data_IF_145977405521
#
_entry.id   IF_145977405521
#
_cell.length_a   1.000
_cell.length_b   1.000
_cell.length_c   1.000
_cell.angle_alpha   90.00
_cell.angle_beta   90.00
_cell.angle_gamma   90.00
#
_symmetry.space_group_name_H-M   'P 1'
#
loop_
_entity.id
_entity.type
_entity.pdbx_description
1 polymer ?
#
# COMPACT_ATOMS: atom_id res chain seq x y z
N UNK A 1 -3.10 -51.59 -5.63
CA UNK A 1 -3.62 -50.50 -5.03
C UNK A 1 -2.55 -49.43 -5.68
N UNK A 2 -3.91 -48.40 -6.09
CA UNK A 2 -3.42 -47.36 -6.82
C UNK A 2 -2.59 -46.52 -6.91
N UNK A 3 -1.78 -45.71 -7.11
CA UNK A 3 -0.65 -45.04 -6.47
C UNK A 3 -0.96 -43.81 -6.13
N UNK A 4 -2.11 -43.19 -6.26
CA UNK A 4 -2.84 -41.88 -5.96
C UNK A 4 -3.07 -41.74 -4.49
N UNK A 5 -3.02 -42.94 -4.02
CA UNK A 5 -3.98 -42.23 -2.63
C UNK A 5 -2.28 -42.44 -1.17
N UNK A 6 -1.17 -42.75 -1.92
CA UNK A 6 -0.39 -42.48 -1.59
C UNK A 6 0.47 -41.37 -1.48
N UNK A 7 0.31 -40.27 -1.95
CA UNK A 7 0.50 -38.99 -2.21
C UNK A 7 -0.61 -37.78 -1.48
N UNK A 8 -1.12 -38.49 -0.71
CA UNK A 8 -2.48 -37.90 -0.31
C UNK A 8 -2.32 -37.82 1.56
N UNK A 9 -1.73 -38.81 1.80
CA UNK A 9 -1.59 -39.38 2.90
C UNK A 9 -0.34 -39.00 3.53
N UNK A 10 1.19 -38.66 2.84
CA UNK A 10 1.87 -38.02 2.59
C UNK A 10 1.99 -36.27 2.62
N UNK A 11 1.26 -35.76 1.91
CA UNK A 11 0.86 -34.44 2.27
C UNK A 11 0.06 -34.04 3.56
N UNK A 12 -0.83 -34.78 4.24
CA UNK A 12 -1.72 -34.48 5.69
C UNK A 12 -0.58 -34.59 6.77
N UNK A 13 0.46 -35.53 6.84
CA UNK A 13 1.17 -35.95 7.32
C UNK A 13 2.33 -34.75 7.73
N UNK A 14 2.71 -34.15 6.56
CA UNK A 14 3.54 -33.22 6.68
C UNK A 14 2.98 -31.84 7.12
N UNK A 15 1.48 -31.91 7.24
CA UNK A 15 0.84 -30.48 7.99
C UNK A 15 0.84 -30.33 9.22
N UNK A 16 0.55 -31.68 9.77
CA UNK A 16 0.06 -31.93 11.07
C UNK A 16 1.40 -31.35 11.84
N UNK A 17 2.52 -31.70 11.00
CA UNK A 17 4.41 -32.00 12.10
C UNK A 17 4.73 -30.48 12.31
N UNK A 18 4.59 -29.32 11.76
CA UNK A 18 4.27 -28.15 11.78
C UNK A 18 3.90 -27.03 12.69
N UNK A 19 2.67 -27.66 13.25
CA UNK A 19 1.53 -26.82 14.20
C UNK A 19 2.55 -27.29 15.50
N UNK A 20 3.39 -28.35 15.65
CA UNK A 20 3.56 -29.48 17.30
C UNK A 20 4.86 -28.24 17.33
N UNK A 21 5.53 -27.16 17.24
CA UNK A 21 6.86 -27.03 17.69
C UNK A 21 7.20 -25.40 18.49
N UNK A 22 5.40 -25.14 18.40
CA UNK A 22 5.46 -23.67 19.00
C UNK A 22 5.35 -23.51 20.68
N UNK A 23 4.91 -24.41 21.25
CA UNK A 23 4.75 -24.66 22.69
C UNK A 23 5.91 -25.37 23.87
N UNK A 24 6.93 -24.77 24.16
CA UNK A 24 7.80 -24.88 25.47
C UNK A 24 9.46 -24.08 25.49
N UNK A 25 9.72 -23.20 25.56
CA UNK A 25 10.63 -22.41 26.00
C UNK A 25 10.46 -21.79 27.04
N UNK A 26 11.46 -22.72 27.73
CA UNK A 26 11.21 -21.91 29.78
C UNK A 26 11.98 -20.87 29.49
N UNK A 27 11.08 -19.46 30.17
CA UNK A 27 12.16 -18.28 30.55
C UNK A 27 13.05 -18.40 31.79
N UNK A 28 13.64 -18.52 30.86
CA UNK A 28 15.15 -18.14 31.64
C UNK A 28 15.31 -16.72 31.85
N UNK A 29 14.79 -16.24 32.95
CA UNK A 29 14.82 -15.05 33.09
C UNK A 29 15.88 -14.75 33.63
N UNK A 30 17.18 -14.44 32.63
CA UNK A 30 18.64 -13.99 33.14
C UNK A 30 18.53 -11.77 33.54
N UNK A 31 18.22 -11.83 34.94
CA UNK A 31 18.36 -10.73 35.14
C UNK A 31 19.80 -10.17 34.66
N UNK A 32 20.23 -9.59 33.71
CA UNK A 32 21.25 -8.47 33.52
C UNK A 32 20.67 -6.78 33.19
N UNK A 33 21.02 -6.32 34.54
CA UNK A 33 21.03 -5.55 34.79
C UNK A 33 22.25 -4.64 33.97
N UNK A 34 21.53 -4.19 32.73
CA UNK A 34 22.30 -3.06 32.40
C UNK A 34 21.53 -2.18 30.94
N UNK A 35 21.33 -1.19 31.05
CA UNK A 35 20.73 -0.52 29.85
C UNK A 35 19.27 -0.85 29.79
N UNK A 36 18.25 -0.47 30.94
CA UNK A 36 17.27 -0.25 30.86
C UNK A 36 16.97 0.69 29.39
N UNK A 37 17.17 0.86 28.46
CA UNK A 37 17.05 1.60 27.23
C UNK A 37 15.20 1.89 27.17
N UNK A 38 15.25 3.37 27.92
CA UNK A 38 13.84 3.45 27.89
C UNK A 38 13.29 3.70 26.85
N UNK A 39 12.11 2.49 26.68
CA UNK A 39 11.45 2.49 25.51
C UNK A 39 10.29 3.55 26.18
N UNK A 40 10.11 4.58 25.25
CA UNK A 40 9.53 5.77 25.12
C UNK A 40 7.85 5.34 24.95
N UNK A 41 7.19 5.35 26.05
CA UNK A 41 5.51 4.57 26.27
C UNK A 41 5.32 5.21 25.18
N UNK A 42 4.28 4.68 24.56
CA UNK A 42 3.31 5.20 23.28
C UNK A 42 2.08 5.66 23.99
N UNK A 43 1.52 6.74 22.88
CA UNK A 43 -0.08 6.97 24.12
C UNK A 43 -0.48 7.45 22.24
N UNK A 44 -1.87 7.81 22.76
CA UNK A 44 -2.66 8.50 21.57
C UNK A 44 -2.07 9.70 20.75
N UNK A 45 -1.02 10.86 22.08
CA UNK A 45 -0.35 11.77 21.86
C UNK A 45 0.91 11.81 20.38
N UNK A 46 1.39 10.24 21.18
CA UNK A 46 2.29 9.71 19.63
C UNK A 46 1.86 9.79 18.17
N UNK A 47 0.82 10.11 17.87
CA UNK A 47 0.14 9.93 16.52
C UNK A 47 -0.36 11.70 16.01
N UNK A 48 0.28 12.60 17.06
CA UNK A 48 -0.32 13.52 16.62
C UNK A 48 0.72 14.72 15.35
N UNK A 49 0.24 13.92 14.50
CA UNK A 49 0.49 14.53 12.87
C UNK A 49 -0.23 14.06 11.49
N UNK A 50 0.11 14.40 10.15
CA UNK A 50 0.03 13.52 8.88
C UNK A 50 0.35 12.60 8.62
N UNK A 51 -0.07 11.62 7.98
CA UNK A 51 0.17 9.99 7.54
C UNK A 51 0.25 10.25 5.98
N UNK A 52 1.07 10.11 5.07
CA UNK A 52 0.50 9.49 3.92
C UNK A 52 0.44 8.17 4.24
N UNK A 53 -0.77 7.44 3.78
CA UNK A 53 -1.41 5.82 3.85
C UNK A 53 -1.12 5.26 2.49
N UNK A 54 -1.09 3.83 2.44
CA UNK A 54 -0.88 2.56 1.41
C UNK A 54 -1.33 1.49 2.15
N UNK A 55 -2.36 1.05 1.02
CA UNK A 55 -2.41 -0.65 1.38
C UNK A 55 -3.36 -1.06 0.25
N UNK A 56 -2.53 -2.70 0.28
CA UNK A 56 -3.28 -3.54 -0.97
C UNK A 56 -4.10 -4.69 0.08
N UNK A 57 -4.99 -5.27 -0.98
CA UNK A 57 -5.25 -6.93 0.01
C UNK A 57 -6.53 -7.26 -1.59
N UNK A 58 -7.07 -7.85 -1.12
CA UNK A 58 -8.23 -8.93 -1.07
C UNK A 58 -9.86 -8.49 -0.71
N UNK A 59 -10.90 -8.37 -1.32
CA UNK A 59 -12.10 -8.19 -0.82
C UNK A 59 -12.65 -9.87 -1.23
N UNK A 60 -13.47 -10.24 -0.03
CA UNK A 60 -14.01 -11.49 -0.17
C UNK A 60 -15.66 -11.36 0.10
N UNK A 61 -15.70 -10.15 0.12
CA UNK A 61 -17.89 -9.58 0.18
C UNK A 61 -17.97 -8.61 -0.30
N UNK A 62 -18.81 -8.37 -0.72
CA UNK A 62 -19.59 -7.51 -0.98
C UNK A 62 -19.69 -6.08 -0.37
N UNK A 63 -20.58 -5.01 -0.35
CA UNK A 63 -21.08 -4.48 0.46
C UNK A 63 -22.42 -4.69 1.17
N UNK A 64 -22.98 -5.24 0.39
CA UNK A 64 -24.50 -6.17 0.78
C UNK A 64 -24.23 -7.66 1.61
N UNK A 65 -22.95 -7.66 2.09
CA UNK A 65 -22.20 -9.34 2.52
C UNK A 65 -22.16 -10.39 1.67
N UNK A 66 -22.47 -10.26 0.12
CA UNK A 66 -22.39 -11.50 -0.71
C UNK A 66 -21.05 -11.96 -0.95
N UNK A 67 -20.64 -13.08 -0.90
CA UNK A 67 -19.14 -13.56 -1.00
C UNK A 67 -19.09 -13.42 -2.50
N UNK A 68 -17.86 -12.56 -2.96
CA UNK A 68 -17.24 -12.91 -3.79
C UNK A 68 -16.44 -13.88 -4.46
N UNK A 69 -16.30 -14.60 -5.70
CA UNK A 69 -16.31 -15.52 -6.48
C UNK A 69 -15.84 -15.26 -7.57
N UNK A 70 -14.86 -14.78 -8.57
CA UNK A 70 -13.09 -15.09 -7.41
C UNK A 70 -13.54 -13.51 -6.41
N UNK A 71 -12.63 -13.85 -5.62
CA UNK A 71 -12.43 -12.72 -4.64
C UNK A 71 -11.58 -11.74 -5.48
N UNK A 72 -12.05 -10.39 -5.09
CA UNK A 72 -10.79 -9.33 -5.93
C UNK A 72 -9.95 -8.37 -5.18
N UNK A 73 -8.83 -8.12 -6.24
CA UNK A 73 -7.98 -7.51 -5.25
C UNK A 73 -7.99 -6.19 -5.03
N UNK A 74 -7.85 -5.04 -4.47
CA UNK A 74 -7.72 -4.10 -4.20
C UNK A 74 -6.41 -3.27 -3.69
N UNK A 75 -6.61 -1.96 -3.92
CA UNK A 75 -5.10 -0.71 -3.73
C UNK A 75 -5.71 0.39 -3.17
N UNK A 76 -5.51 1.01 -1.75
CA UNK A 76 -5.75 2.33 -1.48
C UNK A 76 -4.48 3.33 -1.14
N UNK A 77 -4.18 4.40 -1.35
CA UNK A 77 -3.83 5.28 -1.15
C UNK A 77 -4.24 6.41 -0.88
N UNK A 78 -3.82 7.33 0.33
CA UNK A 78 -4.17 8.65 0.85
C UNK A 78 -3.60 9.35 1.83
N UNK A 79 -4.17 10.10 2.49
CA UNK A 79 -3.42 10.89 3.61
C UNK A 79 -4.54 11.09 4.84
N UNK A 80 -4.03 10.45 6.13
CA UNK A 80 -5.13 10.49 7.34
C UNK A 80 -4.01 11.51 8.29
N UNK A 81 -4.99 12.39 8.88
CA UNK A 81 -4.57 13.24 10.26
C UNK A 81 -5.24 12.41 11.63
N UNK A 82 -4.02 12.60 12.41
CA UNK A 82 -4.39 11.80 13.57
C UNK A 82 -4.05 13.18 14.60
N UNK A 83 -4.90 13.32 15.47
CA UNK A 83 -4.87 14.66 15.81
C UNK A 83 -4.59 14.56 17.60
N UNK A 84 -4.06 13.14 18.10
CA UNK A 84 -3.08 13.46 19.42
C UNK A 84 -4.05 12.99 20.19
N UNK A 85 -5.48 12.57 20.09
CA UNK A 85 -6.62 12.84 20.82
C UNK A 85 -7.72 11.52 20.91
N UNK A 86 -7.34 10.76 19.49
CA UNK A 86 -7.51 9.51 19.27
C UNK A 86 -9.06 9.31 17.96
N UNK A 87 -8.93 10.84 17.40
CA UNK A 87 -9.39 10.93 16.11
C UNK A 87 -8.70 11.18 14.94
N UNK A 88 -8.97 10.23 14.02
CA UNK A 88 -8.63 10.26 12.38
C UNK A 88 -9.25 10.70 11.89
N UNK A 89 -8.73 11.68 10.96
CA UNK A 89 -9.37 11.89 9.51
C UNK A 89 -8.36 12.34 8.05
N UNK A 90 -9.29 12.07 7.33
CA UNK A 90 -7.98 12.25 6.12
C UNK A 90 -9.16 12.31 4.77
N UNK A 91 -8.47 11.54 3.57
CA UNK A 91 -8.85 11.32 2.33
C UNK A 91 -7.98 9.94 1.65
N UNK A 92 -8.69 8.93 1.22
CA UNK A 92 -8.41 8.45 0.55
C UNK A 92 -9.02 7.93 -1.08
N UNK A 93 -8.11 7.54 -1.92
CA UNK A 93 -8.04 6.74 -3.22
C UNK A 93 -8.34 5.29 -3.17
N UNK A 94 -8.98 4.45 -3.65
CA UNK A 94 -9.14 3.00 -3.99
C UNK A 94 -9.52 2.49 -5.11
N UNK A 95 -8.65 1.92 -6.02
CA UNK A 95 -8.56 0.92 -7.33
C UNK A 95 -9.50 -0.52 -6.75
N UNK A 96 -10.41 -1.03 -7.11
CA UNK A 96 -10.78 -2.30 -6.78
C UNK A 96 -11.00 -2.78 -7.93
N UNK A 97 -10.12 -4.48 -8.23
CA UNK A 97 -10.33 -5.24 -9.77
C UNK A 97 -9.88 -4.34 -10.84
N UNK A 98 -9.42 -2.96 -10.64
CA UNK A 98 -9.20 -2.25 -12.09
C UNK A 98 -10.37 -1.39 -12.83
N UNK A 99 -11.12 -1.68 -12.16
CA UNK A 99 -12.95 -1.28 -12.42
C UNK A 99 -13.53 -0.10 -11.89
N UNK A 100 -13.72 -0.58 -10.32
CA UNK A 100 -14.15 0.34 -9.57
C UNK A 100 -12.95 1.30 -8.71
N UNK A 101 -12.96 2.37 -9.53
CA UNK A 101 -12.03 4.04 -8.99
C UNK A 101 -13.13 4.79 -8.11
N UNK A 102 -12.53 5.08 -6.87
CA UNK A 102 -12.78 5.59 -6.35
C UNK A 102 -11.50 6.63 -5.73
N UNK A 103 -11.79 8.15 -6.27
CA UNK A 103 -11.18 9.17 -5.84
C UNK A 103 -11.45 10.25 -4.81
N UNK A 104 -10.44 10.98 -3.94
CA UNK A 104 -10.85 12.01 -2.76
C UNK A 104 -11.99 11.48 -1.74
N UNK A 105 -12.22 10.53 -1.67
CA UNK A 105 -13.33 10.30 -0.98
C UNK A 105 -12.98 10.49 0.70
N UNK A 106 -13.66 11.01 1.49
CA UNK A 106 -13.47 11.25 2.84
C UNK A 106 -13.24 9.98 3.98
N UNK A 107 -12.58 10.23 5.08
CA UNK A 107 -13.13 9.61 6.02
C UNK A 107 -12.25 9.90 7.23
N UNK A 108 -13.26 9.48 8.36
CA UNK A 108 -12.82 9.63 9.67
C UNK A 108 -13.50 8.88 10.61
N UNK A 109 -12.38 8.71 11.80
CA UNK A 109 -12.85 7.87 12.88
C UNK A 109 -12.13 8.12 13.89
N UNK A 110 -11.93 6.67 14.61
CA UNK A 110 -11.16 6.96 15.64
C UNK A 110 -9.82 5.59 16.02
N UNK A 111 -8.62 6.30 16.99
CA UNK A 111 -7.77 5.60 16.88
C UNK A 111 -7.22 5.35 18.29
N UNK A 112 -6.91 4.17 18.79
CA UNK A 112 -6.15 3.48 20.18
C UNK A 112 -4.50 3.70 19.92
N UNK A 113 -3.79 4.02 21.17
CA UNK A 113 -2.33 4.03 20.92
C UNK A 113 -2.27 2.75 22.48
N UNK A 114 -1.34 1.72 22.46
CA UNK A 114 -1.57 1.08 23.84
C UNK A 114 0.27 1.46 24.24
N UNK A 115 0.41 1.47 25.70
CA UNK A 115 1.67 1.58 26.12
C UNK A 115 3.22 1.08 25.34
N UNK A 116 2.60 -0.18 24.64
CA UNK A 116 3.42 -1.09 24.07
C UNK A 116 3.69 -0.62 22.73
N UNK A 117 2.93 0.75 22.31
CA UNK A 117 3.10 0.60 20.88
C UNK A 117 2.29 0.12 20.12
N UNK A 118 1.30 -0.63 20.04
CA UNK A 118 0.13 -1.33 19.88
C UNK A 118 -0.69 -0.43 19.12
N UNK A 119 -1.40 -0.42 18.27
CA UNK A 119 -2.04 0.69 17.31
C UNK A 119 -3.39 -0.08 17.27
N UNK A 120 -4.41 0.62 17.26
CA UNK A 120 -5.71 -0.18 16.75
C UNK A 120 -6.96 1.13 16.00
N UNK A 121 -7.45 0.65 15.11
CA UNK A 121 -8.45 2.25 14.82
C UNK A 121 -9.40 1.41 14.17
N UNK A 122 -10.89 2.00 14.24
CA UNK A 122 -12.10 1.71 13.20
C UNK A 122 -12.35 2.83 12.44
N UNK A 123 -12.65 2.77 11.40
CA UNK A 123 -12.90 3.78 10.13
C UNK A 123 -13.95 3.16 9.36
N UNK A 124 -15.44 4.06 8.94
CA UNK A 124 -16.24 3.58 7.83
C UNK A 124 -15.47 3.33 6.87
N UNK A 125 -15.71 2.33 5.82
CA UNK A 125 -14.80 1.87 5.13
C UNK A 125 -16.09 2.33 3.60
N UNK A 126 -15.24 2.92 2.65
CA UNK A 126 -16.17 4.05 1.59
C UNK A 126 -16.76 3.14 0.52
N UNK A 127 -16.76 0.87 1.12
CA UNK A 127 -17.53 0.63 0.28
C UNK A 127 -18.46 -0.17 1.73
N UNK A 128 -18.76 0.13 2.39
CA UNK A 128 -20.17 0.30 3.29
C UNK A 128 -19.38 -0.54 4.41
N UNK A 129 -18.30 -1.12 3.93
CA UNK A 129 -17.48 -2.65 5.01
C UNK A 129 -17.05 -1.63 6.29
N UNK A 130 -16.83 -1.87 7.61
CA UNK A 130 -16.20 -0.66 8.70
C UNK A 130 -14.97 -1.63 8.34
N UNK A 131 -13.80 -0.84 8.75
CA UNK A 131 -12.67 -0.67 8.61
C UNK A 131 -11.67 -1.01 9.82
N UNK A 132 -11.79 -2.08 10.20
CA UNK A 132 -10.91 -2.35 11.33
C UNK A 132 -9.26 -2.69 11.64
N UNK A 133 -8.45 -2.18 11.74
CA UNK A 133 -7.03 -1.98 11.46
C UNK A 133 -6.30 -2.13 13.00
N UNK A 134 -5.41 -3.33 13.07
CA UNK A 134 -4.53 -3.44 14.24
C UNK A 134 -3.17 -3.04 13.64
N UNK A 135 -1.86 -2.63 14.42
CA UNK A 135 -0.82 -2.53 13.90
C UNK A 135 0.11 -2.23 14.90
N UNK A 136 1.31 -1.70 14.72
CA UNK A 136 2.38 -1.20 15.69
C UNK A 136 3.27 -0.04 14.85
N UNK A 137 3.72 0.86 15.61
CA UNK A 137 4.00 2.37 15.44
C UNK A 137 5.60 2.21 15.56
N UNK A 138 6.04 2.32 14.88
CA UNK A 138 7.58 2.31 14.76
C UNK A 138 8.11 3.45 14.28
N UNK A 139 9.81 3.77 14.70
CA UNK A 139 10.78 5.44 14.51
C UNK A 139 10.29 6.10 15.23
N UNK A 140 10.47 7.36 14.93
CA UNK A 140 10.18 8.62 15.62
C UNK A 140 10.34 9.72 14.87
N UNK A 141 9.45 10.60 14.81
CA UNK A 141 9.53 12.27 14.06
C UNK A 141 9.65 11.51 12.90
N UNK A 142 9.83 12.29 11.94
CA UNK A 142 9.69 11.82 9.99
C UNK A 142 9.88 10.51 9.78
N UNK A 143 10.84 9.60 10.59
CA UNK A 143 10.75 8.39 10.44
C UNK A 143 9.40 7.25 11.02
N UNK A 144 8.70 7.80 11.65
CA UNK A 144 7.40 7.28 12.14
C UNK A 144 6.47 6.82 11.44
N UNK A 145 6.48 5.50 11.21
CA UNK A 145 5.37 4.80 10.55
C UNK A 145 4.93 3.93 11.55
N UNK A 146 3.49 3.48 11.00
CA UNK A 146 2.61 2.31 11.37
C UNK A 146 2.47 1.26 10.39
N UNK A 147 2.86 0.32 10.57
CA UNK A 147 2.37 -1.26 9.79
C UNK A 147 0.75 -1.50 10.38
N UNK A 148 0.09 -1.92 9.62
CA UNK A 148 -1.10 -1.90 9.73
C UNK A 148 -1.42 -3.01 9.19
N UNK A 149 -2.89 -3.96 9.99
CA UNK A 149 -2.99 -5.13 9.11
C UNK A 149 -4.90 -4.88 9.66
N UNK A 150 -5.90 -5.54 8.61
CA UNK A 150 -7.09 -6.09 8.83
C UNK A 150 -7.40 -6.39 9.39
N UNK A 151 -8.17 -6.29 10.43
CA UNK A 151 -8.71 -7.32 11.22
C UNK A 151 -10.01 -7.32 11.81
N UNK A 152 -11.03 -7.15 10.23
CA UNK A 152 -12.61 -7.15 10.56
C UNK A 152 -12.73 -8.69 10.64
N UNK A 153 -13.76 -8.82 11.77
CA UNK A 153 -14.54 -10.10 11.77
C UNK A 153 -15.17 -10.96 11.24
N UNK A 154 -15.67 -10.42 10.01
CA UNK A 154 -16.38 -11.28 9.17
C UNK A 154 -15.59 -11.80 8.19
N UNK A 155 -14.45 -11.47 7.99
CA UNK A 155 -13.49 -11.95 7.05
C UNK A 155 -14.20 -11.45 5.38
N UNK A 156 -14.61 -10.47 5.82
CA UNK A 156 -14.75 -9.59 4.62
C UNK A 156 -13.54 -9.28 3.59
N UNK A 157 -12.45 -8.76 4.34
CA UNK A 157 -10.91 -8.29 3.80
C UNK A 157 -9.93 -8.76 4.54
N UNK A 158 -8.73 -9.04 3.52
CA UNK A 158 -7.80 -9.56 4.09
C UNK A 158 -6.91 -8.11 3.54
N UNK A 159 -6.17 -7.52 3.97
CA UNK A 159 -5.67 -6.50 3.65
C UNK A 159 -4.21 -6.03 4.68
N UNK A 160 -3.05 -4.88 4.03
CA UNK A 160 -2.41 -4.74 5.03
C UNK A 160 -1.50 -3.25 4.46
N UNK A 161 -1.29 -2.76 4.87
CA UNK A 161 0.00 -1.47 4.15
C UNK A 161 0.24 -0.74 5.47
N UNK A 162 1.00 0.71 5.46
CA UNK A 162 1.76 1.21 5.80
C UNK A 162 1.49 2.66 6.04
N UNK A 163 1.10 3.13 6.83
CA UNK A 163 1.15 5.11 7.31
C UNK A 163 2.41 5.08 7.83
N UNK A 164 2.63 6.59 6.66
CA UNK A 164 4.34 6.87 7.16
C UNK A 164 4.32 8.81 7.01
N UNK A 165 4.54 9.09 8.43
CA UNK A 165 4.96 10.79 8.56
C UNK A 165 5.05 11.14 6.92
N UNK A 166 3.94 12.18 6.61
CA UNK A 166 4.25 13.17 5.45
C UNK A 166 5.09 14.83 5.97
N UNK A 167 5.76 15.12 5.12
CA UNK A 167 6.19 16.20 5.69
C UNK A 167 5.08 17.42 6.12
N UNK A 168 5.55 18.55 6.81
CA UNK A 168 4.52 19.56 6.96
C UNK A 168 4.16 20.45 5.70
N UNK A 169 4.58 20.52 4.86
CA UNK A 169 4.24 21.22 3.73
C UNK A 169 4.59 20.63 2.51
N UNK A 170 4.22 20.47 1.63
CA UNK A 170 4.51 19.56 0.09
C UNK A 170 4.00 20.79 -0.81
N UNK A 171 4.47 20.54 -1.86
CA UNK A 171 4.76 21.45 -3.03
C UNK A 171 5.20 20.97 -4.64
N UNK A 172 5.08 21.27 -5.63
CA UNK A 172 6.04 20.64 -6.75
C UNK A 172 7.61 20.19 -6.92
N UNK A 173 8.26 21.41 -5.81
CA UNK A 173 9.62 21.72 -5.37
C UNK A 173 9.81 20.16 -4.29
N UNK A 174 8.69 19.72 -3.79
CA UNK A 174 9.11 18.55 -3.10
C UNK A 174 9.77 17.70 -4.02
N UNK A 175 8.82 17.31 -4.78
CA UNK A 175 9.81 16.30 -5.70
C UNK A 175 11.00 16.21 -6.54
N UNK A 176 11.30 17.35 -6.30
CA UNK A 176 12.39 17.58 -7.26
C UNK A 176 13.66 16.83 -7.03
N UNK A 177 14.13 16.42 -8.35
CA UNK A 177 15.56 15.01 -7.96
C UNK A 177 14.87 13.59 -8.54
N UNK A 178 15.76 12.76 -8.28
CA UNK A 178 15.62 11.31 -8.64
C UNK A 178 15.20 10.72 -7.92
N UNK A 179 14.40 9.32 -8.43
CA UNK A 179 13.47 8.49 -7.87
C UNK A 179 14.09 6.87 -8.00
N UNK A 180 14.25 5.86 -7.63
CA UNK A 180 14.05 4.67 -7.71
C UNK A 180 12.45 4.48 -7.71
N UNK A 181 12.49 4.05 -8.65
CA UNK A 181 10.42 3.37 -9.03
C UNK A 181 10.72 1.97 -8.51
N UNK A 182 9.94 1.34 -8.19
CA UNK A 182 9.44 0.29 -7.96
C UNK A 182 7.85 -0.47 -7.77
N UNK A 183 7.94 -1.29 -8.44
CA UNK A 183 5.79 -1.31 -8.58
C UNK A 183 5.45 -2.71 -9.16
N UNK A 184 4.33 -3.00 -7.87
CA UNK A 184 3.73 -4.35 -8.80
C UNK A 184 2.14 -4.11 -8.84
N UNK A 185 1.87 -5.57 -9.17
CA UNK A 185 0.31 -5.37 -9.00
C UNK A 185 -0.46 -6.63 -9.75
N UNK A 186 -1.49 -6.49 -10.66
CA UNK A 186 -2.19 -7.52 -11.37
C UNK A 186 -2.67 -6.81 -12.78
N UNK A 187 -2.94 -7.51 -14.03
CA UNK A 187 -3.64 -6.81 -15.16
C UNK A 187 -4.84 -7.48 -15.06
N UNK A 188 -5.95 -7.36 -15.20
CA UNK A 188 -7.10 -8.24 -15.70
C UNK A 188 -7.20 -7.90 -17.44
N UNK A 189 -6.88 -9.08 -17.68
CA UNK A 189 -7.41 -9.48 -19.13
C UNK A 189 -8.66 -9.93 -19.81
N UNK A 190 -9.16 -10.06 -18.41
CA UNK A 190 -10.52 -10.61 -18.84
C UNK A 190 -11.50 -10.71 -17.41
N UNK A 191 -12.42 -10.91 -16.86
CA UNK A 191 -13.06 -11.38 -15.56
C UNK A 191 -12.10 -12.27 -14.63
N UNK A 192 -11.68 -13.20 -15.77
CA UNK A 192 -11.28 -14.82 -14.90
C UNK A 192 -9.52 -15.23 -15.31
N UNK A 193 -9.26 -14.22 -16.06
CA UNK A 193 -7.31 -13.77 -16.47
C UNK A 193 -7.36 -13.22 -15.97
N UNK A 194 -6.30 -13.07 -14.75
CA UNK A 194 -5.39 -11.72 -14.31
C UNK A 194 -3.98 -12.44 -14.32
N UNK A 195 -2.57 -11.19 -14.77
CA UNK A 195 -1.31 -11.67 -14.71
C UNK A 195 -0.69 -10.72 -13.94
N UNK A 196 0.17 -11.23 -13.29
CA UNK A 196 0.95 -10.48 -12.33
C UNK A 196 1.81 -9.31 -13.38
N UNK A 197 2.59 -8.34 -12.34
CA UNK A 197 3.17 -7.40 -13.46
C UNK A 197 3.53 -6.80 -11.96
N UNK A 198 5.37 -6.90 -12.28
CA UNK A 198 6.22 -5.67 -11.78
C UNK A 198 7.22 -4.93 -12.37
N UNK A 199 7.53 -3.60 -11.88
CA UNK A 199 8.35 -2.81 -13.00
C UNK A 199 9.17 -1.87 -11.57
N UNK A 200 10.58 -2.14 -12.53
CA UNK A 200 11.43 -1.16 -11.36
C UNK A 200 12.12 -0.44 -12.42
N UNK A 201 12.42 0.88 -11.97
CA UNK A 201 12.96 2.37 -13.03
C UNK A 201 13.90 3.14 -11.95
N UNK A 202 13.36 4.58 -13.03
CA UNK A 202 14.16 5.10 -12.68
C UNK A 202 13.84 7.07 -13.23
N UNK A 203 13.08 7.92 -12.56
CA UNK A 203 12.75 8.40 -12.60
C UNK A 203 13.05 10.00 -12.25
N UNK A 204 12.87 11.29 -13.02
CA UNK A 204 13.70 12.33 -12.40
C UNK A 204 12.12 13.50 -12.38
N UNK A 205 12.16 14.02 -11.36
CA UNK A 205 11.21 15.13 -11.53
C UNK A 205 11.88 16.55 -11.54
N UNK A 206 11.23 17.09 -11.74
CA UNK A 206 11.83 19.02 -12.61
C UNK A 206 11.96 19.61 -11.28
N UNK A 207 10.51 19.34 -10.22
CA UNK A 207 9.99 20.28 -9.37
C UNK A 207 9.17 21.58 -9.63
N UNK A 208 8.93 21.43 -11.48
CA UNK A 208 8.23 22.70 -11.49
C UNK A 208 6.37 21.42 -12.45
N UNK A 209 6.72 20.09 -12.04
CA UNK A 209 5.38 19.88 -12.46
C UNK A 209 5.55 18.86 -13.85
N UNK A 210 6.49 18.78 -14.45
CA UNK A 210 7.23 17.53 -15.21
C UNK A 210 8.03 16.55 -14.36
N UNK A 211 8.15 15.18 -14.97
CA UNK A 211 9.08 14.48 -14.79
C UNK A 211 8.86 13.71 -16.15
N UNK A 212 10.49 12.71 -16.15
CA UNK A 212 10.65 11.73 -17.35
C UNK A 212 11.20 10.58 -16.65
N UNK A 213 11.55 9.27 -17.01
CA UNK A 213 11.84 7.92 -16.53
C UNK A 213 12.56 7.00 -17.83
N UNK A 214 12.61 6.06 -16.69
CA UNK A 214 12.55 4.87 -17.64
C UNK A 214 12.08 3.43 -16.50
N UNK A 215 11.93 2.40 -17.41
CA UNK A 215 11.74 1.27 -16.30
C UNK A 215 11.57 0.00 -17.27
N UNK A 216 12.16 -1.03 -16.50
CA UNK A 216 12.16 -2.49 -16.78
C UNK A 216 10.82 -3.31 -16.16
N UNK A 217 10.32 -3.68 -17.11
CA UNK A 217 8.89 -4.36 -16.69
C UNK A 217 8.79 -6.04 -16.95
N UNK A 218 8.36 -6.68 -15.70
CA UNK A 218 8.22 -8.15 -15.94
C UNK A 218 6.49 -8.47 -16.11
N UNK A 219 6.18 -8.73 -16.80
CA UNK A 219 4.65 -9.25 -17.28
C UNK A 219 4.60 -10.56 -17.02
N UNK A 220 4.40 -11.54 -16.26
CA UNK A 220 3.88 -12.94 -16.25
C UNK A 220 5.32 -13.69 -16.97
N UNK A 221 6.30 -13.21 -16.94
CA UNK A 221 7.53 -13.97 -17.16
C UNK A 221 8.42 -13.04 -18.09
N UNK A 222 7.29 -12.33 -18.94
CA UNK A 222 7.72 -11.59 -20.76
C UNK A 222 8.81 -10.09 -19.93
N UNK A 223 9.78 -9.99 -20.06
CA UNK A 223 10.73 -8.77 -19.80
C UNK A 223 10.67 -8.21 -20.77
N UNK A 224 10.13 -6.36 -20.30
CA UNK A 224 9.71 -5.26 -21.56
C UNK A 224 10.37 -3.95 -21.50
N UNK A 225 11.01 -3.12 -21.50
CA UNK A 225 11.90 -2.40 -21.17
C UNK A 225 11.00 -0.51 -22.25
N UNK A 226 10.79 0.20 -20.97
CA UNK A 226 10.47 1.38 -21.89
C UNK A 226 10.67 3.23 -21.15
N UNK A 227 10.87 3.68 -21.89
CA UNK A 227 10.63 5.10 -21.26
C UNK A 227 9.45 5.77 -21.12
N UNK A 228 9.08 6.44 -20.19
CA UNK A 228 7.87 7.82 -19.70
C UNK A 228 8.44 8.81 -19.55
N UNK A 229 7.22 10.06 -19.53
CA UNK A 229 7.27 10.96 -19.00
C UNK A 229 5.74 11.03 -18.66
N UNK A 230 5.82 12.67 -17.83
CA UNK A 230 4.21 12.81 -17.65
C UNK A 230 4.61 14.30 -16.85
N UNK A 231 2.62 14.20 -16.13
CA UNK A 231 3.17 16.11 -15.39
C UNK A 231 2.37 15.40 -14.29
N UNK A 232 2.73 15.82 -13.25
CA UNK A 232 2.38 15.96 -11.89
C UNK A 232 1.89 17.08 -10.97
N UNK A 233 0.93 17.08 -10.20
CA UNK A 233 0.23 18.08 -9.24
C UNK A 233 1.12 17.12 -7.67
N UNK A 234 1.20 18.36 -6.55
CA UNK A 234 1.36 18.17 -5.35
C UNK A 234 0.88 19.35 -4.23
N UNK A 235 -0.44 18.80 -3.85
CA UNK A 235 -1.15 19.48 -3.06
C UNK A 235 -0.11 19.95 -1.55
N UNK A 236 -0.96 21.15 -0.81
CA UNK A 236 -0.21 21.58 0.56
C UNK A 236 -0.31 20.06 1.66
N UNK A 237 -1.39 19.56 1.03
CA UNK A 237 -1.37 17.97 1.99
C UNK A 237 -0.93 16.89 2.06
N UNK A 238 0.19 16.83 1.09
CA UNK A 238 1.08 15.84 0.43
C UNK A 238 0.00 14.48 -0.16
N UNK A 239 -0.39 15.21 -0.70
CA UNK A 239 -1.41 14.09 -2.02
C UNK A 239 -0.55 14.69 -3.50
N UNK A 240 -0.43 13.18 -3.99
CA UNK A 240 0.01 13.69 -5.13
C UNK A 240 -1.02 13.07 -6.39
N UNK A 241 -0.76 13.79 -7.76
CA UNK A 241 -1.93 13.41 -8.68
C UNK A 241 -0.24 13.25 -9.99
N UNK A 242 -0.38 12.26 -10.69
CA UNK A 242 -0.10 11.77 -12.33
C UNK A 242 -0.42 11.76 -13.34
N UNK A 243 -0.19 12.33 -13.94
CA UNK A 243 -0.73 11.33 -15.67
C UNK A 243 0.75 11.57 -16.07
N UNK A 244 0.90 9.69 -16.78
CA UNK A 244 2.65 9.05 -17.60
C UNK A 244 2.24 9.15 -18.60
N UNK A 245 2.30 9.59 -19.84
CA UNK A 245 2.47 8.76 -21.14
C UNK A 245 3.94 7.91 -21.36
N UNK A 246 3.44 6.54 -21.77
CA UNK A 246 4.67 5.57 -22.07
C UNK A 246 5.14 6.35 -23.39
N UNK A 247 6.37 6.44 -23.44
CA UNK A 247 6.59 7.18 -25.00
C UNK A 247 7.94 6.03 -25.72
N UNK A 248 8.37 4.96 -25.06
CA UNK A 248 9.04 4.20 -25.91
C UNK A 248 8.78 2.73 -25.37
N UNK A 249 9.04 1.54 -26.08
CA UNK A 249 9.08 0.32 -26.06
C UNK A 249 7.92 -0.91 -25.90
N UNK A 250 7.17 -1.96 -26.08
CA UNK A 250 5.99 -2.29 -26.34
C UNK A 250 4.48 -1.80 -26.17
N UNK A 251 4.39 -0.85 -24.98
CA UNK A 251 3.75 -0.37 -24.14
C UNK A 251 3.59 1.16 -24.70
N UNK A 252 3.94 1.71 -25.77
CA UNK A 252 4.22 2.84 -26.34
C UNK A 252 2.71 3.51 -26.62
N UNK A 253 2.08 4.93 -25.99
CA UNK A 253 1.00 5.75 -26.49
C UNK A 253 0.40 5.08 -25.00
N UNK A 254 0.31 4.38 -24.44
CA UNK A 254 -0.58 3.80 -22.74
C UNK A 254 -0.43 4.95 -22.30
N UNK A 255 -1.48 5.44 -21.48
CA UNK A 255 -1.35 6.58 -20.83
C UNK A 255 -1.98 6.23 -19.31
N UNK A 256 -0.81 6.41 -18.46
CA UNK A 256 -1.73 5.79 -16.80
C UNK A 256 -1.84 7.14 -16.23
N UNK A 257 -2.99 7.33 -15.17
CA UNK A 257 -3.05 8.09 -14.18
C UNK A 257 -2.92 7.52 -12.94
N UNK A 258 -2.38 8.22 -12.01
CA UNK A 258 -1.85 8.05 -10.91
C UNK A 258 -2.31 8.98 -9.40
N UNK A 259 -2.37 8.61 -8.74
CA UNK A 259 -2.63 8.97 -7.24
C UNK A 259 -2.46 8.86 -5.89
N UNK A 260 -1.45 9.34 -5.26
CA UNK A 260 -0.80 8.83 -3.84
C UNK A 260 -0.52 9.75 -3.12
N UNK A 261 0.28 9.59 -2.33
CA UNK A 261 1.26 11.06 -0.95
C UNK A 261 2.61 10.23 -1.18
N UNK A 262 3.19 11.73 -0.69
CA UNK A 262 4.70 11.99 -0.36
C UNK A 262 4.84 11.85 1.05
N UNK A 263 5.44 11.36 1.60
CA UNK A 263 5.68 10.75 2.91
C UNK A 263 7.37 11.20 2.73
N UNK A 264 8.22 10.97 4.30
CA UNK A 264 9.41 11.34 4.96
C UNK A 264 9.95 12.94 4.27
N UNK A 265 10.95 12.89 4.68
CA UNK A 265 12.17 14.55 4.46
C UNK A 265 13.33 14.12 3.37
N UNK A 266 13.73 15.00 2.86
CA UNK A 266 15.32 15.02 2.07
C UNK A 266 15.41 13.40 1.66
N UNK A 267 16.39 12.98 1.84
CA UNK A 267 17.07 11.27 1.68
C UNK A 267 15.62 10.54 1.71
N UNK A 268 15.18 10.31 2.84
CA UNK A 268 14.36 9.23 3.53
C UNK A 268 12.79 9.62 2.87
N UNK A 269 13.00 10.85 1.53
CA UNK A 269 11.16 11.18 0.88
C UNK A 269 10.87 10.15 0.04
N UNK A 270 9.18 9.37 0.05
CA UNK A 270 9.03 8.56 -0.88
C UNK A 270 7.67 8.74 -1.45
N UNK A 271 7.50 8.70 -2.51
CA UNK A 271 5.79 8.81 -2.92
C UNK A 271 4.82 7.55 -2.87
N UNK A 272 4.29 6.94 -2.18
CA UNK A 272 3.52 5.89 -2.23
C UNK A 272 2.08 6.11 -3.26
N UNK A 273 2.05 5.66 -4.28
CA UNK A 273 0.93 5.99 -5.09
C UNK A 273 0.24 4.43 -6.18
N UNK A 274 -1.10 4.35 -6.06
CA UNK A 274 -1.89 3.57 -6.62
C UNK A 274 -2.44 4.12 -8.21
N UNK A 275 -2.44 3.35 -9.10
CA UNK A 275 -2.96 3.48 -10.78
C UNK A 275 -4.56 3.77 -10.87
N UNK A 276 -4.98 4.87 -10.87
CA UNK A 276 -6.58 4.93 -11.07
C UNK A 276 -7.06 4.66 -12.37
N UNK A 277 -6.09 5.05 -13.41
CA UNK A 277 -6.73 4.75 -14.81
C UNK A 277 -5.79 4.23 -15.52
N UNK A 278 -5.50 3.05 -16.60
CA UNK A 278 -5.11 2.96 -17.49
C UNK A 278 -5.74 2.85 -19.08
N UNK A 279 -4.81 3.85 -19.87
CA UNK A 279 -5.48 3.66 -21.28
C UNK A 279 -4.75 3.36 -22.28
N UNK A 280 -5.37 2.05 -23.05
CA UNK A 280 -4.22 2.16 -24.60
C UNK A 280 -4.05 2.96 -25.47
N UNK A 281 -3.20 2.90 -25.92
CA UNK A 281 -2.92 3.59 -27.33
C UNK A 281 -4.10 3.82 -28.10
N UNK A 282 -5.38 2.86 -28.41
CA UNK A 282 -6.47 3.36 -29.22
C UNK A 282 -7.55 4.13 -28.34
N UNK A 283 -7.15 4.41 -26.97
CA UNK A 283 -8.33 4.81 -25.81
C UNK A 283 -8.89 3.97 -25.31
N UNK A 284 -8.80 2.39 -25.61
CA UNK A 284 -9.76 1.36 -24.55
C UNK A 284 -9.18 1.42 -23.12
N UNK A 285 -10.20 1.65 -22.00
CA UNK A 285 -9.61 1.64 -20.63
C UNK A 285 -9.42 -0.21 -20.45
N UNK A 286 -7.83 -0.05 -19.64
CA UNK A 286 -7.40 -1.33 -19.17
C UNK A 286 -7.68 -1.04 -17.76
N UNK A 287 -7.55 -2.28 -17.18
CA UNK A 287 -8.24 -2.77 -15.74
C UNK A 287 -7.07 -3.34 -15.03
N UNK A 288 -6.17 -2.33 -14.37
CA UNK A 288 -4.89 -2.46 -13.67
C UNK A 288 -4.97 -2.18 -12.09
N UNK A 289 -5.15 -3.23 -11.47
CA UNK A 289 -4.73 -3.25 -9.74
C UNK A 289 -3.31 -2.80 -9.57
N UNK A 290 -2.80 -1.97 -9.78
CA UNK A 290 -1.35 -1.53 -9.40
C UNK A 290 -0.95 -0.56 -8.39
N UNK A 291 0.20 -0.69 -8.43
CA UNK A 291 1.17 0.31 -6.98
C UNK A 291 2.25 0.31 -7.46
N UNK A 292 2.90 1.81 -7.35
CA UNK A 292 4.69 2.11 -7.19
C UNK A 292 4.70 2.71 -6.00
N UNK A 293 6.14 2.77 -5.11
CA UNK A 293 6.97 3.26 -4.60
C UNK A 293 7.67 3.77 -5.05
N UNK A 294 7.77 5.23 -4.52
CA UNK A 294 9.42 6.09 -5.42
C UNK A 294 10.22 6.04 -4.28
N UNK A 295 11.50 5.82 -4.30
CA UNK A 295 12.34 6.14 -2.96
C UNK A 295 13.40 7.50 -3.60
N UNK A 296 13.45 8.40 -3.10
CA UNK A 296 14.68 9.25 -3.50
C UNK A 296 15.66 9.03 -3.43
N UNK A 297 16.99 9.00 -4.35
CA UNK A 297 18.33 9.16 -4.27
C UNK A 297 19.07 10.46 -4.02
#
# INVERSE_FOLDING_TARGET
>A
MKPKNILRLAFELAVSAVFAFVVALPAAAQDSDHDRNHWKECSVKTLHSRFGFFAQGTLFKSDSGATLTPPVPFVSSGVFTCDGEGNVSGSYNLNVGGGLILTGQTIAGTYVVNPDCTYSATLPGGLGLPLDRAGTITGEGMNQEIHIIYTNPDGSVFAYGTLKRTPEWCSLKTLKGNYALFGDGLIFVSATAIIPRATAGLLTFDGEGNFEGAATGNTNGGITQGGFKGTYTVTDDCEVSAEIDVTSGPNIGVVIHEVGSVTGERESREIHDIFTTVTSPSGSPQHWVFTDTLKKQ
#
